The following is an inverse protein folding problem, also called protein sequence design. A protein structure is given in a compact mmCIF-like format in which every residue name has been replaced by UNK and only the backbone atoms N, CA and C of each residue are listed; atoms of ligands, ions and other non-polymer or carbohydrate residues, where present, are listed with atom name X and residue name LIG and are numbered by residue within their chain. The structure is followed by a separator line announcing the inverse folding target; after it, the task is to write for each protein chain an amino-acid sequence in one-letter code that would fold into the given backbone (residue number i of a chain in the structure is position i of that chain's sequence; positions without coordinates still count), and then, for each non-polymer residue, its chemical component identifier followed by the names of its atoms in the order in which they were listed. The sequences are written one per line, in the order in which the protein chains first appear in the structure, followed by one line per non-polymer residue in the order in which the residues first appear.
data_IF_595794716805
#
_entry.id   IF_595794716805
#
_cell.length_a   1.000
_cell.length_b   1.000
_cell.length_c   1.000
_cell.angle_alpha   90.00
_cell.angle_beta   90.00
_cell.angle_gamma   90.00
#
_symmetry.space_group_name_H-M   'P 1'
#
loop_
_entity.id
_entity.type
_entity.pdbx_description
1 polymer ?
#
# COMPACT_ATOMS: atom_id res chain seq x y z
N UNK A 1 7.66 -12.74 14.45
CA UNK A 1 8.13 -12.38 12.94
C UNK A 1 7.09 -12.97 12.16
N UNK A 2 6.95 -12.16 10.84
CA UNK A 2 5.85 -12.79 10.44
C UNK A 2 6.58 -14.12 9.01
N UNK A 3 5.56 -15.27 8.53
CA UNK A 3 6.24 -15.92 7.73
C UNK A 3 5.40 -15.45 6.72
N UNK A 4 4.65 -14.96 6.41
CA UNK A 4 4.65 -14.06 4.64
C UNK A 4 4.40 -13.26 4.85
N UNK A 5 5.46 -12.23 3.46
CA UNK A 5 4.67 -11.06 3.09
C UNK A 5 4.20 -11.07 1.68
N UNK A 6 3.12 -10.31 1.40
CA UNK A 6 2.26 -10.07 0.37
C UNK A 6 2.64 -8.91 -0.03
N UNK A 7 3.13 -8.33 -1.24
CA UNK A 7 2.88 -7.00 -1.99
C UNK A 7 1.96 -6.45 -2.66
N UNK A 8 1.08 -5.81 -2.46
CA UNK A 8 -0.36 -5.21 -3.53
C UNK A 8 -0.04 -4.25 -3.85
N UNK A 9 0.26 -4.17 -5.53
CA UNK A 9 0.61 -2.46 -6.49
C UNK A 9 -0.46 -2.15 -6.30
N UNK A 10 -0.23 -0.81 -6.47
CA UNK A 10 -1.22 0.52 -6.63
C UNK A 10 -1.61 0.38 -8.07
N UNK A 11 -2.61 0.59 -8.44
CA UNK A 11 -3.10 0.60 -9.97
C UNK A 11 -2.76 1.85 -10.67
N UNK A 12 -2.52 1.80 -11.70
CA UNK A 12 -2.21 2.65 -13.13
C UNK A 12 -3.63 3.34 -13.45
N UNK A 13 -3.59 4.32 -14.11
CA UNK A 13 -4.95 4.56 -14.39
C UNK A 13 -4.95 4.94 -16.15
N UNK A 14 -6.24 5.12 -16.85
CA UNK A 14 -6.19 5.32 -17.66
C UNK A 14 -7.82 5.83 -18.01
N UNK A 15 -7.61 7.29 -17.96
CA UNK A 15 -9.07 7.97 -17.66
C UNK A 15 -9.44 7.94 -16.59
N UNK A 16 -10.68 7.25 -16.01
CA UNK A 16 -10.98 6.86 -14.48
C UNK A 16 -10.98 4.91 -14.52
N UNK A 17 -10.77 4.74 -15.50
CA UNK A 17 -10.07 3.10 -15.21
C UNK A 17 -9.00 3.05 -14.26
N UNK A 18 -9.17 1.25 -13.44
CA UNK A 18 -7.91 1.01 -13.16
C UNK A 18 -7.43 -0.01 -14.06
N UNK A 19 -6.09 0.44 -14.44
CA UNK A 19 -4.83 -0.40 -15.16
C UNK A 19 -4.05 -1.29 -14.13
N UNK A 20 -3.68 -2.43 -14.97
CA UNK A 20 -2.51 -3.37 -13.60
C UNK A 20 -1.54 -2.92 -14.61
N UNK A 21 -0.63 -3.80 -13.46
CA UNK A 21 0.81 -3.82 -13.94
C UNK A 21 1.32 -4.91 -14.89
N UNK A 22 0.34 -6.11 -14.56
CA UNK A 22 0.73 -6.87 -15.56
C UNK A 22 0.03 -6.80 -16.94
N UNK A 23 -0.81 -5.44 -17.33
CA UNK A 23 -1.53 -5.53 -18.52
C UNK A 23 -0.86 -4.55 -19.02
N UNK A 24 0.12 -3.43 -18.13
CA UNK A 24 1.02 -2.30 -18.31
C UNK A 24 2.48 -3.57 -19.30
N UNK A 25 2.76 -4.37 -18.32
CA UNK A 25 4.13 -5.24 -18.51
C UNK A 25 3.88 -6.06 -19.98
N UNK A 26 2.74 -6.77 -19.94
CA UNK A 26 2.19 -7.15 -21.43
C UNK A 26 2.13 -6.46 -22.66
N UNK A 27 1.68 -5.12 -22.73
CA UNK A 27 1.91 -4.23 -23.46
C UNK A 27 2.74 -3.74 -24.08
N UNK A 28 3.83 -4.15 -23.26
CA UNK A 28 5.08 -3.23 -23.51
C UNK A 28 6.57 -4.31 -23.03
N UNK A 29 5.89 -5.70 -23.38
CA UNK A 29 6.86 -7.32 -23.58
C UNK A 29 7.39 -7.08 -22.52
N UNK A 30 7.15 -6.51 -21.33
CA UNK A 30 8.26 -6.75 -19.88
C UNK A 30 7.58 -7.78 -19.34
N UNK A 31 8.12 -8.38 -17.96
CA UNK A 31 8.09 -9.28 -17.28
C UNK A 31 7.32 -8.59 -15.57
N UNK A 32 6.21 -9.31 -15.27
CA UNK A 32 6.01 -8.54 -14.19
C UNK A 32 6.65 -9.58 -13.14
N UNK A 33 7.54 -9.07 -11.98
CA UNK A 33 8.18 -9.99 -10.80
C UNK A 33 7.64 -8.86 -9.75
N UNK A 34 7.63 -10.07 -8.24
CA UNK A 34 7.71 -9.21 -6.79
C UNK A 34 8.82 -8.36 -6.59
N UNK A 35 10.02 -8.18 -7.22
CA UNK A 35 10.44 -7.21 -7.54
C UNK A 35 10.56 -5.81 -8.74
N UNK A 36 9.37 -6.00 -9.69
CA UNK A 36 9.13 -4.84 -10.29
C UNK A 36 8.98 -3.55 -9.76
N UNK A 37 9.40 -2.94 -10.52
CA UNK A 37 9.00 -1.40 -10.03
C UNK A 37 8.55 -0.99 -11.05
N UNK A 38 7.32 0.53 -11.10
CA UNK A 38 6.65 0.25 -12.17
C UNK A 38 7.42 1.06 -13.22
N UNK A 39 7.55 1.59 -12.78
CA UNK A 39 9.12 2.34 -14.48
C UNK A 39 10.12 1.41 -14.73
N UNK A 40 10.12 0.33 -14.48
CA UNK A 40 11.03 -0.51 -14.92
C UNK A 40 10.01 -2.05 -15.80
N UNK A 41 8.88 -1.61 -15.63
CA UNK A 41 8.06 -2.21 -16.87
C UNK A 41 7.75 -1.22 -17.88
N UNK A 42 7.43 0.11 -17.77
CA UNK A 42 7.58 0.97 -19.05
C UNK A 42 8.75 1.56 -19.90
N UNK A 43 9.74 1.15 -18.75
CA UNK A 43 11.11 1.48 -19.09
C UNK A 43 11.39 3.08 -19.85
N UNK A 44 12.51 3.87 -20.06
CA UNK A 44 12.96 5.21 -20.38
C UNK A 44 11.97 5.53 -21.91
N UNK A 45 11.23 6.17 -21.60
CA UNK A 45 10.16 6.86 -22.39
C UNK A 45 10.25 8.35 -22.41
N UNK A 46 10.75 8.76 -24.15
CA UNK A 46 10.27 10.13 -24.11
C UNK A 46 8.88 10.62 -23.39
N UNK A 47 8.99 11.92 -23.05
CA UNK A 47 7.85 12.37 -22.11
C UNK A 47 6.71 13.04 -22.79
N UNK A 48 6.87 12.68 -24.50
CA UNK A 48 5.50 12.80 -25.28
C UNK A 48 5.26 12.02 -25.93
N UNK A 49 5.34 10.29 -25.55
CA UNK A 49 4.57 9.04 -25.92
C UNK A 49 3.62 8.60 -24.63
N UNK A 50 2.35 9.18 -25.26
CA UNK A 50 1.13 8.43 -24.74
C UNK A 50 0.78 7.13 -25.20
N UNK A 51 1.31 6.32 -25.23
CA UNK A 51 0.50 4.84 -25.18
C UNK A 51 -0.67 4.89 -24.87
N UNK A 52 -1.87 4.43 -25.17
CA UNK A 52 -3.17 4.34 -25.24
C UNK A 52 -3.29 3.19 -23.51
N UNK A 53 -2.45 2.63 -22.94
CA UNK A 53 -2.71 1.86 -22.15
C UNK A 53 -2.77 2.54 -20.67
N UNK A 54 -1.69 3.50 -20.48
CA UNK A 54 -2.32 4.36 -18.97
C UNK A 54 -2.41 5.81 -19.43
N UNK A 55 -2.81 6.65 -18.65
CA UNK A 55 -2.44 8.05 -18.86
C UNK A 55 -1.67 9.03 -16.98
N UNK A 56 -1.86 8.06 -16.42
CA UNK A 56 -1.86 8.01 -14.76
C UNK A 56 -0.78 7.11 -14.47
N UNK A 57 0.71 7.06 -13.90
CA UNK A 57 1.29 6.18 -13.38
C UNK A 57 0.36 6.17 -11.64
N UNK A 58 0.94 4.68 -10.99
CA UNK A 58 0.53 4.62 -9.63
C UNK A 58 0.87 5.44 -8.78
N UNK A 59 -0.04 5.96 -7.32
CA UNK A 59 0.13 6.90 -6.96
C UNK A 59 1.29 6.72 -5.86
N UNK A 60 1.92 7.55 -5.60
CA UNK A 60 2.87 7.38 -4.13
C UNK A 60 2.54 7.34 -3.22
N UNK A 61 3.37 6.58 -2.07
CA UNK A 61 2.64 6.93 -0.59
C UNK A 61 1.70 5.90 -0.34
N UNK A 62 1.00 7.15 0.88
CA UNK A 62 -0.61 5.51 1.13
C UNK A 62 -1.27 4.86 -0.26
N UNK A 63 -1.69 4.08 0.03
CA UNK A 63 -2.72 2.53 -0.42
C UNK A 63 -3.80 3.96 -0.67
N UNK A 64 -3.98 3.97 -2.59
CA UNK A 64 -5.28 4.65 -2.94
C UNK A 64 -6.11 3.62 -3.08
N UNK A 65 -7.92 4.39 -2.97
CA UNK A 65 -8.70 3.48 -2.52
C UNK A 65 -9.18 2.12 -3.33
N UNK A 66 -8.66 2.25 -3.91
CA UNK A 66 -8.82 0.84 -4.71
C UNK A 66 -8.27 -0.16 -4.00
N UNK A 67 -6.88 0.19 -3.33
CA UNK A 67 -6.60 -0.38 -2.78
C UNK A 67 -7.32 -0.94 -0.88
N UNK A 68 -6.94 0.26 -0.17
CA UNK A 68 -7.43 0.50 0.70
C UNK A 68 -8.98 0.33 0.57
N UNK A 69 -9.52 0.51 0.27
CA UNK A 69 -11.05 -0.64 1.00
C UNK A 69 -11.10 -1.74 0.76
N UNK A 70 -9.99 -2.48 -0.09
CA UNK A 70 -10.11 -4.25 -0.01
C UNK A 70 -9.63 -4.66 1.24
N UNK A 71 -8.74 -3.93 1.57
CA UNK A 71 -7.57 -4.41 2.93
C UNK A 71 -8.57 -3.98 4.02
N UNK A 72 -9.20 -2.87 3.95
CA UNK A 72 -10.11 -2.54 5.17
C UNK A 72 -11.09 -3.51 5.78
N UNK A 73 -12.00 -3.83 4.51
CA UNK A 73 -12.71 -4.93 4.48
C UNK A 73 -12.25 -6.21 4.29
N UNK A 74 -10.57 -6.50 4.67
CA UNK A 74 -10.50 -7.80 4.81
C UNK A 74 -10.18 -7.64 6.56
N UNK A 75 -9.38 -6.79 7.00
CA UNK A 75 -8.55 -6.48 8.28
C UNK A 75 -9.27 -5.46 9.22
N UNK A 76 -10.21 -4.38 8.89
CA UNK A 76 -10.10 -2.98 9.72
C UNK A 76 -10.67 -3.81 11.38
N UNK A 77 -11.80 -4.45 11.14
CA UNK A 77 -12.76 -5.24 12.38
C UNK A 77 -11.57 -4.80 13.70
N UNK A 78 -10.12 -5.62 12.79
CA UNK A 78 -9.40 -5.99 13.53
C UNK A 78 -8.22 -5.19 13.93
N UNK A 79 -8.20 -3.69 13.29
CA UNK A 79 -6.86 -2.84 12.94
C UNK A 79 -7.20 -2.44 14.75
N UNK A 80 -6.22 -1.95 15.67
CA UNK A 80 -6.10 -1.01 17.01
C UNK A 80 -5.16 -0.53 16.84
N UNK A 81 -3.77 -0.15 15.86
CA UNK A 81 -2.46 0.43 15.99
C UNK A 81 -2.13 0.71 14.69
N UNK A 82 -1.63 2.66 14.88
CA UNK A 82 -1.07 2.50 13.50
C UNK A 82 0.08 3.72 14.15
N UNK A 83 1.10 4.07 12.80
CA UNK A 83 2.07 4.83 12.78
C UNK A 83 2.46 5.52 11.07
N UNK A 84 2.01 7.09 11.61
CA UNK A 84 2.08 8.09 10.75
C UNK A 84 3.20 8.46 10.44
N UNK A 85 4.08 8.92 9.76
CA UNK A 85 5.05 9.60 9.24
C UNK A 85 4.88 10.54 9.59
N UNK A 86 5.73 11.90 10.94
CA UNK A 86 5.26 13.18 11.01
C UNK A 86 5.85 14.45 10.04
N UNK A 87 6.40 13.77 8.65
CA UNK A 87 6.79 14.47 7.86
C UNK A 87 5.31 14.53 7.01
N UNK A 88 4.42 13.88 6.84
CA UNK A 88 3.46 14.42 5.93
C UNK A 88 2.86 15.17 6.41
N UNK A 89 2.37 16.58 5.50
CA UNK A 89 2.40 17.90 5.41
C UNK A 89 0.45 18.00 6.30
N UNK A 90 -0.19 17.05 6.22
CA UNK A 90 -1.64 17.19 6.19
C UNK A 90 -2.24 16.39 7.59
N UNK A 91 -1.25 16.12 8.27
CA UNK A 91 -1.36 15.47 9.87
C UNK A 91 -2.52 16.17 10.47
N UNK A 92 -3.68 15.02 10.76
CA UNK A 92 -4.93 15.85 11.44
C UNK A 92 -4.15 16.43 12.69
N UNK A 93 -5.08 17.25 13.51
CA UNK A 93 -4.79 17.85 14.51
C UNK A 93 -4.92 16.52 15.91
N UNK A 94 -5.40 15.39 15.43
CA UNK A 94 -5.64 14.33 16.61
C UNK A 94 -4.03 13.66 16.51
N UNK A 95 -3.76 13.30 14.97
CA UNK A 95 -2.21 12.66 15.12
C UNK A 95 -1.34 13.67 15.33
N UNK A 96 -1.45 14.87 15.23
CA UNK A 96 0.00 16.34 16.29
C UNK A 96 -0.08 15.85 17.74
N UNK A 97 -1.31 15.55 18.40
CA UNK A 97 -1.34 15.06 19.71
C UNK A 97 -0.49 13.99 20.05
N UNK A 98 -0.79 12.99 19.35
CA UNK A 98 -0.19 11.83 19.88
C UNK A 98 1.08 11.25 19.83
N UNK A 99 1.65 10.42 20.77
CA UNK A 99 2.93 10.21 21.16
C UNK A 99 3.44 9.73 19.78
N UNK A 100 4.96 10.16 20.20
CA UNK A 100 6.25 9.57 18.92
C UNK A 100 6.72 8.35 19.32
N UNK A 101 7.06 7.67 18.71
CA UNK A 101 8.11 7.07 18.17
C UNK A 101 9.47 7.41 17.18
N UNK A 102 10.67 7.69 17.83
CA UNK A 102 11.94 8.77 17.00
C UNK A 102 12.75 7.10 17.00
N UNK A 103 13.20 7.34 15.73
CA UNK A 103 14.77 6.68 15.22
C UNK A 103 15.77 7.87 15.12
N UNK A 104 16.94 7.51 14.14
CA UNK A 104 18.25 8.44 13.99
C UNK A 104 17.30 9.07 12.71
N UNK A 105 16.53 8.69 12.00
CA UNK A 105 16.53 9.46 10.60
C UNK A 105 14.95 9.99 10.61
N UNK A 106 13.90 9.15 11.56
CA UNK A 106 12.76 9.31 11.61
C UNK A 106 12.07 9.77 12.93
N UNK A 107 10.68 10.15 12.72
CA UNK A 107 9.95 10.41 13.63
C UNK A 107 8.43 9.84 12.93
N UNK A 108 7.87 8.90 13.72
CA UNK A 108 6.68 8.76 13.68
C UNK A 108 5.22 9.05 14.64
N UNK A 109 4.21 9.15 14.38
CA UNK A 109 3.20 9.56 15.36
C UNK A 109 2.48 8.63 15.44
N UNK A 110 2.04 7.89 16.78
CA UNK A 110 0.98 6.54 17.06
C UNK A 110 0.04 6.81 17.63
N UNK A 111 -0.82 6.38 16.92
CA UNK A 111 -2.24 6.54 17.34
C UNK A 111 -2.82 4.60 17.98
N UNK A 112 -3.28 4.59 18.73
CA UNK A 112 -3.78 3.78 18.93
C UNK A 112 -5.57 4.03 18.79
N UNK A 113 -6.17 3.33 18.25
CA UNK A 113 -7.79 3.68 17.93
C UNK A 113 -8.50 3.49 19.23
N UNK A 114 -9.08 4.02 20.10
CA UNK A 114 -9.75 3.73 21.43
C UNK A 114 -11.19 3.09 20.98
N UNK A 115 -11.61 3.31 19.68
CA UNK A 115 -12.60 2.78 18.94
C UNK A 115 -12.15 2.13 17.40
N UNK A 116 -12.80 1.67 16.54
CA UNK A 116 -12.43 1.14 15.31
C UNK A 116 -11.53 2.25 14.35
N UNK A 117 -10.83 1.23 13.80
CA UNK A 117 -9.97 2.72 12.63
C UNK A 117 -10.97 4.11 12.57
N UNK A 118 -10.10 4.92 12.08
CA UNK A 118 -11.17 6.20 11.45
C UNK A 118 -11.18 5.30 10.01
N UNK A 119 -12.42 5.90 9.10
CA UNK A 119 -12.13 6.09 7.71
C UNK A 119 -11.10 6.92 7.36
N UNK A 120 -10.22 6.84 6.47
CA UNK A 120 -9.38 7.53 6.08
C UNK A 120 -9.67 8.28 4.93
N UNK A 121 -10.37 9.85 4.83
CA UNK A 121 -10.74 10.40 3.78
C UNK A 121 -9.96 10.61 2.95
N UNK A 122 -8.81 10.28 2.89
CA UNK A 122 -7.58 10.68 1.60
C UNK A 122 -6.68 9.41 2.22
N UNK A 123 -5.94 8.84 1.15
CA UNK A 123 -4.44 8.12 0.78
C UNK A 123 -3.30 8.21 1.99
N UNK A 124 -3.03 9.83 1.83
CA UNK A 124 -1.94 10.30 2.85
C UNK A 124 -2.45 10.72 3.98
N UNK A 125 -3.48 10.12 4.63
CA UNK A 125 -3.97 10.04 6.49
C UNK A 125 -3.69 8.74 6.58
N UNK A 126 -4.04 7.56 5.61
CA UNK A 126 -3.62 6.43 5.99
C UNK A 126 -2.54 6.42 6.61
N UNK A 127 -2.13 5.99 8.15
CA UNK A 127 -0.73 5.42 8.77
C UNK A 127 -0.17 4.19 7.99
N UNK A 128 1.25 5.01 7.86
CA UNK A 128 2.19 3.70 7.19
C UNK A 128 2.26 2.65 7.42
N UNK A 129 2.05 2.18 8.63
CA UNK A 129 1.90 1.39 9.55
C UNK A 129 0.81 0.83 10.37
N UNK A 130 -0.02 -0.49 10.32
CA UNK A 130 -1.18 -0.53 10.62
C UNK A 130 -1.64 -2.08 11.33
N UNK A 131 -1.72 -2.00 12.62
CA UNK A 131 -2.01 -3.89 13.11
C UNK A 131 -3.00 -4.19 13.85
N UNK A 132 -3.30 -5.29 14.59
CA UNK A 132 -4.23 -5.66 15.14
C UNK A 132 -3.91 -6.06 16.65
N UNK A 133 -4.37 -5.97 17.89
CA UNK A 133 -3.77 -5.85 19.47
C UNK A 133 -3.29 -6.90 19.82
N UNK A 134 -3.43 -8.31 18.82
CA UNK A 134 -2.63 -9.92 18.11
C UNK A 134 -1.55 -9.62 17.93
N UNK A 135 -1.11 -8.84 17.03
CA UNK A 135 0.23 -8.79 16.21
C UNK A 135 0.02 -9.94 15.10
N UNK A 136 -1.40 -10.48 14.81
CA UNK A 136 -0.91 -11.77 13.80
C UNK A 136 -0.94 -10.91 12.17
N UNK A 137 -1.15 -9.80 11.88
CA UNK A 137 -1.15 -8.51 11.36
C UNK A 137 -0.27 -7.65 11.36
N UNK A 138 0.48 -7.15 10.29
CA UNK A 138 0.47 -5.97 9.97
C UNK A 138 0.79 -5.51 8.46
N UNK A 139 0.51 -4.49 7.96
CA UNK A 139 0.16 -3.28 7.05
C UNK A 139 0.91 -2.30 7.24
N UNK A 140 2.01 -2.15 5.80
CA UNK A 140 3.00 -0.76 5.84
C UNK A 140 3.18 -0.61 3.90
N UNK A 141 3.07 0.83 4.56
CA UNK A 141 2.98 1.49 2.97
C UNK A 141 4.19 2.78 3.10
N UNK A 142 4.90 2.44 2.30
CA UNK A 142 6.07 3.62 2.21
C UNK A 142 5.95 4.90 1.68
N UNK A 143 6.63 6.32 2.16
CA UNK A 143 5.89 7.49 1.85
C UNK A 143 6.56 7.86 0.06
N UNK A 144 7.35 7.16 -0.30
CA UNK A 144 7.44 7.11 -2.20
C UNK A 144 6.70 5.57 -2.48
N UNK A 145 6.58 4.90 -1.92
CA UNK A 145 6.30 3.50 -2.50
C UNK A 145 5.31 3.42 -3.15
N UNK A 146 5.13 2.74 -4.61
CA UNK A 146 4.06 2.23 -5.36
C UNK A 146 3.43 1.45 -5.27
N UNK A 147 3.50 0.60 -3.90
CA UNK A 147 2.79 -0.60 -3.42
C UNK A 147 2.49 -0.28 -2.25
N UNK A 148 1.89 -1.20 -1.80
CA UNK A 148 1.60 -1.71 -0.24
C UNK A 148 1.85 -3.18 0.71
N UNK A 149 2.82 -3.42 1.70
CA UNK A 149 3.15 -4.91 2.04
C UNK A 149 1.91 -5.11 3.13
N UNK A 150 1.65 -6.12 2.88
CA UNK A 150 0.88 -7.06 4.47
C UNK A 150 1.67 -8.02 4.69
N UNK A 151 2.36 -7.79 5.99
CA UNK A 151 3.05 -9.12 6.33
C UNK A 151 2.03 -9.84 7.47
N UNK A 152 1.94 -11.33 7.20
CA UNK A 152 1.25 -12.12 8.19
C UNK A 152 1.87 -13.34 8.45
N UNK A 153 0.99 -14.06 9.29
CA UNK A 153 1.03 -15.51 9.76
C UNK A 153 0.22 -16.25 9.50
N UNK A 154 -1.06 -15.68 9.17
CA UNK A 154 -2.35 -16.32 8.76
C UNK A 154 -1.76 -16.93 7.31
N UNK A 155 -2.56 -18.19 7.07
CA UNK A 155 -2.09 -18.59 5.62
C UNK A 155 -3.98 -18.23 5.06
N UNK A 156 -4.81 -18.22 5.75
CA UNK A 156 -6.27 -18.20 5.09
C UNK A 156 -5.99 -16.68 4.69
N UNK A 157 -5.61 -15.68 5.26
CA UNK A 157 -5.85 -14.13 5.26
C UNK A 157 -4.97 -14.28 4.02
N UNK A 158 -3.42 -14.74 3.47
CA UNK A 158 -2.52 -14.38 2.69
C UNK A 158 -3.31 -14.78 1.30
N UNK A 159 -4.12 -16.13 1.56
CA UNK A 159 -4.55 -16.65 0.51
C UNK A 159 -5.76 -15.50 -0.25
N UNK A 160 -6.60 -14.82 0.73
CA UNK A 160 -7.59 -14.30 0.48
C UNK A 160 -7.59 -12.67 -0.16
N UNK A 161 -6.06 -12.26 0.48
CA UNK A 161 -5.50 -11.10 -0.48
C UNK A 161 -4.50 -11.51 -1.63
N UNK A 162 -4.22 -12.79 -1.69
CA UNK A 162 -3.50 -12.86 -3.00
C UNK A 162 -4.98 -13.55 -4.28
N UNK A 163 -6.01 -13.80 -3.66
CA UNK A 163 -6.97 -13.88 -4.64
C UNK A 163 -8.33 -13.04 -4.90
N UNK A 164 -8.07 -12.23 -4.28
CA UNK A 164 -8.91 -10.90 -4.28
C UNK A 164 -8.86 -10.30 -6.32
N UNK A 165 -9.68 -10.64 -6.59
CA UNK A 165 -10.02 -10.27 -7.99
C UNK A 165 -9.63 -7.88 -8.04
N UNK A 166 -9.89 -7.57 -6.91
CA UNK A 166 -10.09 -5.85 -6.49
C UNK A 166 -8.46 -5.61 -6.62
N UNK A 167 -7.56 -6.50 -6.32
CA UNK A 167 -5.93 -6.63 -5.74
C UNK A 167 -5.36 -6.68 -6.85
N UNK A 168 -4.19 -6.41 -7.09
CA UNK A 168 -3.18 -6.79 -7.55
C UNK A 168 -1.79 -7.20 -7.12
N UNK A 169 -1.99 -8.70 -6.48
CA UNK A 169 -1.12 -8.75 -5.38
C UNK A 169 -0.06 -9.91 -5.74
N UNK A 170 1.14 -9.87 -4.67
CA UNK A 170 2.19 -10.89 -5.17
C UNK A 170 2.91 -11.04 -4.09
N UNK A 171 3.23 -12.53 -3.77
CA UNK A 171 3.81 -12.87 -2.55
C UNK A 171 5.27 -12.75 -2.88
N UNK A 172 5.61 -11.81 -1.69
CA UNK A 172 7.55 -11.79 -1.48
C UNK A 172 8.12 -13.13 -1.24
N UNK A 173 9.04 -13.62 -2.14
CA UNK A 173 9.75 -14.95 -1.94
C UNK A 173 11.11 -14.53 -1.24
N UNK A 174 11.41 -14.80 -0.12
CA UNK A 174 12.72 -14.94 0.49
C UNK A 174 14.18 -14.64 -0.11
N UNK A 175 15.12 -13.47 -0.33
CA UNK A 175 15.93 -14.06 -0.52
C UNK A 175 17.16 -15.50 -0.27
#
# INVERSE_FOLDING_TARGET
MFGTTIRILHPAHYGQSVVRWGDVAAFYGTSLSHRSQFGDLVGIRPASVFDDVYDRDPSLGGPPPEVLRPLEELLADSARFGLIWEGIAEVSVEWKHAASVKGADFTYRTAQAENDLPDFPHPFLCPNFWWPDDHTWCVATGIDSDSTLLATNDGALAEAVLSDPRLEALKLEPE
#
